data_IF_602633242994
#
_entry.id   IF_602633242994
#
_cell.length_a   1.000
_cell.length_b   1.000
_cell.length_c   1.000
_cell.angle_alpha   90.00
_cell.angle_beta   90.00
_cell.angle_gamma   90.00
#
_symmetry.space_group_name_H-M   'P 1'
#
loop_
_entity.id
_entity.type
_entity.pdbx_description
1 polymer ?
#
# COMPACT_ATOMS: atom_id res chain seq x y z
N UNK A 1 12.03 11.18 6.78
CA UNK A 1 11.65 12.58 5.75
C UNK A 1 10.22 12.57 6.24
N UNK A 2 9.62 11.78 6.20
CA UNK A 2 8.11 12.59 6.61
C UNK A 2 7.51 13.42 7.84
N UNK A 3 8.13 12.71 8.77
CA UNK A 3 8.13 13.42 9.97
C UNK A 3 8.91 14.54 10.22
N UNK A 4 10.19 14.37 9.26
CA UNK A 4 11.13 15.47 9.78
C UNK A 4 10.18 16.66 8.55
N UNK A 5 9.82 16.43 7.55
CA UNK A 5 9.40 17.71 7.03
C UNK A 5 7.52 18.21 7.43
N UNK A 6 7.39 17.00 8.15
CA UNK A 6 5.42 17.62 8.76
C UNK A 6 5.95 18.65 9.47
N UNK A 7 7.00 18.36 10.65
CA UNK A 7 7.14 19.21 11.41
C UNK A 7 7.97 20.77 11.50
N UNK A 8 8.49 20.61 9.97
CA UNK A 8 9.06 22.07 9.58
C UNK A 8 8.25 22.60 8.93
N UNK A 9 7.24 22.13 8.19
CA UNK A 9 5.70 22.68 7.79
C UNK A 9 4.52 23.14 8.36
N UNK A 10 4.57 22.20 9.31
CA UNK A 10 3.31 22.66 10.31
C UNK A 10 2.83 23.61 11.10
N UNK A 11 3.89 24.63 11.27
CA UNK A 11 4.02 26.07 11.68
C UNK A 11 3.25 26.45 10.48
N UNK A 12 2.88 26.42 9.04
CA UNK A 12 2.15 27.09 7.96
C UNK A 12 1.40 26.63 7.95
N UNK A 13 0.48 25.42 8.82
CA UNK A 13 -0.74 24.71 8.46
C UNK A 13 -0.78 23.46 7.33
N UNK A 14 0.68 23.22 6.86
CA UNK A 14 0.64 22.52 5.80
C UNK A 14 0.79 21.01 6.77
N UNK A 15 -0.05 20.08 5.78
CA UNK A 15 -0.11 18.64 6.56
C UNK A 15 1.48 17.62 5.55
N UNK A 16 1.98 17.06 6.26
CA UNK A 16 3.10 16.12 5.35
C UNK A 16 2.28 14.67 5.42
N UNK A 17 2.12 13.78 4.81
CA UNK A 17 1.52 12.16 5.16
C UNK A 17 2.24 11.59 4.35
N UNK A 18 2.70 9.98 4.14
CA UNK A 18 3.02 9.27 3.72
C UNK A 18 2.10 8.32 3.67
N UNK A 19 2.20 7.31 2.12
CA UNK A 19 1.60 6.01 2.07
C UNK A 19 2.67 4.88 1.40
N UNK A 20 2.16 4.24 2.02
CA UNK A 20 2.95 2.94 2.22
C UNK A 20 2.18 1.68 1.58
N UNK A 21 1.73 1.22 0.40
CA UNK A 21 0.96 0.40 -0.47
C UNK A 21 1.41 -1.12 -0.52
N UNK A 22 0.57 -1.95 -0.09
CA UNK A 22 0.78 -3.59 -0.47
C UNK A 22 1.08 -4.09 -1.40
N UNK A 23 1.16 -5.28 -1.64
CA UNK A 23 0.48 -6.11 -2.85
C UNK A 23 -0.02 -5.30 -3.52
N UNK A 24 -0.25 -4.63 -4.75
CA UNK A 24 -1.30 -4.15 -5.57
C UNK A 24 -1.93 -4.86 -6.40
N UNK A 25 -2.80 -5.43 -6.85
CA UNK A 25 -3.36 -6.31 -8.03
C UNK A 25 -3.26 -5.08 -9.68
N UNK A 26 -2.36 -5.66 -10.53
CA UNK A 26 -2.15 -4.60 -11.39
C UNK A 26 -1.22 -5.60 -12.07
N UNK A 27 -1.51 -4.56 -13.96
CA UNK A 27 -0.40 -5.37 -14.97
C UNK A 27 0.74 -5.77 -14.57
N UNK A 28 1.49 -5.40 -13.52
CA UNK A 28 3.03 -5.16 -13.18
C UNK A 28 2.88 -6.73 -12.32
N UNK A 29 2.04 -7.14 -11.54
CA UNK A 29 1.61 -7.98 -10.47
C UNK A 29 1.62 -9.37 -11.08
N UNK A 30 0.71 -9.47 -12.19
CA UNK A 30 0.17 -10.25 -13.50
C UNK A 30 1.28 -10.70 -13.94
N UNK A 31 2.15 -10.04 -14.59
CA UNK A 31 3.14 -10.48 -15.03
C UNK A 31 4.28 -11.06 -14.01
N UNK A 32 4.58 -10.46 -13.01
CA UNK A 32 5.43 -11.36 -11.90
C UNK A 32 5.11 -12.45 -11.74
N UNK A 33 3.32 -12.24 -10.97
CA UNK A 33 3.02 -13.95 -10.79
C UNK A 33 3.48 -14.82 -11.99
N UNK A 34 2.74 -14.50 -13.58
CA UNK A 34 2.54 -15.53 -14.36
C UNK A 34 4.72 -15.98 -14.75
N UNK A 35 5.53 -14.81 -14.51
CA UNK A 35 6.57 -15.38 -14.65
C UNK A 35 7.47 -16.29 -13.88
N UNK A 36 6.79 -15.96 -12.78
CA UNK A 36 6.87 -16.77 -11.51
C UNK A 36 7.11 -17.98 -11.77
N UNK A 37 5.34 -18.45 -11.86
CA UNK A 37 4.82 -19.47 -11.94
C UNK A 37 5.50 -20.07 -12.84
N UNK A 38 5.84 -19.78 -14.09
CA UNK A 38 6.58 -20.57 -15.27
C UNK A 38 7.79 -21.21 -14.93
N UNK A 39 8.64 -20.46 -14.11
CA UNK A 39 10.05 -20.54 -13.64
C UNK A 39 9.90 -21.50 -12.82
N UNK A 40 9.00 -21.61 -11.76
CA UNK A 40 8.99 -22.95 -10.76
C UNK A 40 8.37 -23.86 -10.82
N UNK A 41 7.32 -23.76 -12.22
CA UNK A 41 6.69 -24.79 -12.98
C UNK A 41 5.46 -25.21 -11.99
N UNK A 42 5.15 -23.64 -11.34
CA UNK A 42 3.82 -24.16 -10.56
C UNK A 42 2.31 -23.27 -11.10
N UNK A 43 1.35 -23.51 -10.47
CA UNK A 43 0.07 -22.58 -11.41
C UNK A 43 0.48 -20.98 -10.69
N UNK A 44 -0.26 -20.33 -11.55
CA UNK A 44 -0.35 -18.99 -11.50
C UNK A 44 -1.29 -18.86 -10.52
N UNK A 45 -2.30 -19.48 -10.34
CA UNK A 45 -3.29 -19.57 -8.95
C UNK A 45 -2.49 -19.37 -7.66
N UNK A 46 -1.26 -20.57 -7.68
CA UNK A 46 -0.66 -20.75 -6.39
C UNK A 46 0.14 -20.07 -6.04
N UNK A 47 1.01 -18.97 -6.82
CA UNK A 47 1.58 -17.55 -6.88
C UNK A 47 0.78 -16.69 -6.40
N UNK A 48 -0.36 -16.46 -6.86
CA UNK A 48 -1.25 -15.35 -6.27
C UNK A 48 -1.55 -15.35 -5.03
N UNK A 49 -2.07 -16.36 -4.41
CA UNK A 49 -2.61 -17.21 -3.10
C UNK A 49 -1.37 -16.86 -2.29
N UNK A 50 -0.06 -17.35 -2.33
CA UNK A 50 1.02 -16.55 -1.79
C UNK A 50 1.02 -15.07 -1.54
N UNK A 51 0.81 -14.74 -2.55
CA UNK A 51 0.88 -13.03 -2.47
C UNK A 51 -0.12 -12.07 -1.35
N UNK A 52 -1.27 -13.07 -1.40
CA UNK A 52 -2.75 -12.49 -1.20
C UNK A 52 -2.31 -13.25 1.01
N UNK A 53 -1.63 -13.93 0.75
CA UNK A 53 -1.25 -14.59 2.72
C UNK A 53 -0.31 -14.06 2.85
N UNK A 54 0.40 -12.62 2.08
CA UNK A 54 1.68 -12.00 3.12
C UNK A 54 0.42 -11.10 3.81
N UNK A 55 -0.39 -10.45 3.80
CA UNK A 55 -1.48 -9.73 4.54
C UNK A 55 -2.10 -10.27 5.29
N UNK A 56 -2.88 -10.34 6.37
CA UNK A 56 -3.72 -11.05 7.41
C UNK A 56 -4.90 -10.44 7.11
N UNK A 57 -5.26 -9.62 6.13
CA UNK A 57 -7.03 -9.74 5.88
C UNK A 57 -7.03 -10.87 4.97
N UNK A 58 -5.78 -11.48 3.48
CA UNK A 58 -6.02 -12.32 2.93
C UNK A 58 -6.56 -11.52 1.57
N UNK A 59 -5.75 -10.62 0.93
CA UNK A 59 -6.76 -9.93 0.29
C UNK A 59 -5.82 -9.14 -0.42
N UNK A 60 -5.75 -8.68 -1.90
CA UNK A 60 -5.13 -7.88 -2.83
C UNK A 60 -5.18 -6.53 -2.48
N UNK A 61 -4.14 -5.33 -2.58
CA UNK A 61 -5.18 -3.83 -2.52
C UNK A 61 -5.29 -3.80 -3.84
N UNK A 62 -6.06 -2.89 -3.99
CA UNK A 62 -6.45 -2.18 -5.74
C UNK A 62 -5.69 -0.73 -5.37
N UNK A 63 -6.02 -0.23 -6.73
CA UNK A 63 -4.96 1.29 -7.04
C UNK A 63 -6.35 2.41 -6.31
N UNK A 64 -8.32 1.57 -6.65
CA UNK A 64 -8.85 2.47 -5.69
C UNK A 64 -8.70 2.65 -3.96
N UNK A 65 -8.35 1.99 -3.42
CA UNK A 65 -7.96 1.98 -1.81
C UNK A 65 -6.44 2.83 -1.74
N UNK A 66 -6.00 3.00 -2.29
CA UNK A 66 -4.86 3.97 -1.92
C UNK A 66 -5.29 5.40 -2.94
N UNK A 67 -6.43 5.23 -3.53
CA UNK A 67 -6.92 6.98 -3.86
C UNK A 67 -7.72 6.97 -3.15
N UNK A 68 -8.42 6.21 -2.42
CA UNK A 68 -9.71 6.22 -2.11
C UNK A 68 -9.02 7.37 -0.65
N UNK A 69 -7.74 6.17 0.44
CA UNK A 69 -7.34 6.71 1.15
C UNK A 69 -6.28 8.34 1.10
N UNK A 70 -5.58 8.28 0.11
CA UNK A 70 -5.26 9.93 -0.75
C UNK A 70 -6.29 10.89 -0.63
N UNK A 71 -7.96 10.20 -0.73
CA UNK A 71 -8.82 11.29 -0.46
C UNK A 71 -9.23 11.88 0.42
N UNK A 72 -9.31 10.79 1.53
CA UNK A 72 -9.17 10.82 2.87
C UNK A 72 -8.39 11.79 3.32
N UNK A 73 -7.21 11.86 3.18
CA UNK A 73 -6.12 12.54 3.65
C UNK A 73 -5.77 14.35 3.03
N UNK A 74 -6.28 14.28 1.86
CA UNK A 74 -6.75 15.57 1.10
C UNK A 74 -7.47 16.16 1.66
N UNK A 75 -9.19 15.80 2.47
CA UNK A 75 -10.05 16.17 2.87
C UNK A 75 -9.66 16.55 4.43
N UNK A 76 -11.12 17.67 4.49
CA UNK A 76 -10.99 18.17 5.82
C UNK A 76 -11.55 17.14 7.11
N UNK A 77 -11.47 16.25 6.57
CA UNK A 77 -11.52 15.40 7.62
C UNK A 77 -10.61 14.61 8.27
N UNK A 78 -9.67 14.95 7.81
CA UNK A 78 -8.11 14.70 7.95
C UNK A 78 -7.57 15.80 8.37
N UNK A 79 -8.08 17.23 8.88
CA UNK A 79 -7.09 18.63 9.23
C UNK A 79 -6.35 18.11 10.24
N UNK A 80 -6.25 17.13 10.96
CA UNK A 80 -5.55 17.33 12.14
C UNK A 80 -4.32 16.12 12.22
N UNK A 81 -4.80 15.24 10.78
CA UNK A 81 -3.31 14.08 10.21
C UNK A 81 -1.83 14.95 9.82
N UNK A 82 -1.47 14.71 10.35
CA UNK A 82 0.04 14.77 10.01
C UNK A 82 1.22 14.21 10.40
N UNK A 83 2.39 14.10 9.55
CA UNK A 83 3.54 13.07 9.75
C UNK A 83 3.57 12.11 10.21
N UNK A 84 2.39 11.21 9.21
CA UNK A 84 2.03 9.74 9.17
C UNK A 84 2.55 8.94 8.51
N UNK A 85 2.92 7.52 8.49
CA UNK A 85 2.88 6.95 7.50
C UNK A 85 2.24 5.83 7.79
N UNK A 86 1.06 5.64 6.51
CA UNK A 86 0.02 4.80 6.80
C UNK A 86 -0.16 4.03 5.50
N UNK A 87 0.05 2.96 6.35
CA UNK A 87 0.01 1.52 5.34
C UNK A 87 -1.61 0.87 4.84
N UNK A 88 -1.72 0.97 3.41
CA UNK A 88 -2.42 0.55 2.85
C UNK A 88 -2.53 -0.93 2.45
N UNK A 89 -1.95 -2.42 3.36
CA UNK A 89 -1.45 -3.38 2.77
C UNK A 89 -1.99 -4.40 3.08
N UNK A 90 -3.78 -4.50 4.05
CA UNK A 90 -4.23 -5.60 4.61
C UNK A 90 -3.36 -6.27 5.60
N UNK A 91 -2.52 -5.41 6.40
CA UNK A 91 -2.37 -5.45 7.47
C UNK A 91 -0.77 -6.56 6.98
N UNK A 92 0.00 -6.18 6.20
CA UNK A 92 1.09 -7.20 6.00
C UNK A 92 1.78 -7.94 7.05
N UNK A 93 1.90 -9.57 6.94
CA UNK A 93 3.00 -9.52 8.25
C UNK A 93 4.26 -10.57 7.50
N UNK A 94 4.30 -10.29 6.38
CA UNK A 94 5.59 -10.54 5.64
C UNK A 94 5.87 -9.80 4.41
N UNK A 95 7.26 -9.47 4.85
CA UNK A 95 7.85 -8.01 4.10
C UNK A 95 8.89 -8.91 2.64
N UNK A 96 9.11 -9.88 2.82
CA UNK A 96 10.09 -10.73 1.90
C UNK A 96 8.93 -11.30 0.45
#
# INVERSE_FOLDING_TARGET
MTKTLSMELGKFKIRVNALCPGTIKGDRMIRVAKDKAKLLKISKKSIEKEFISMASMNCWIYEEDIGKTCSFLMSDDAARVSGQIIAVDGNAIRLD
#
